data_IF_416512754806
#
_entry.id   IF_416512754806
#
_cell.length_a   1.000
_cell.length_b   1.000
_cell.length_c   1.000
_cell.angle_alpha   90.00
_cell.angle_beta   90.00
_cell.angle_gamma   90.00
#
_symmetry.space_group_name_H-M   'P 1'
#
loop_
_entity.id
_entity.type
_entity.pdbx_description
1 polymer ?
#
# COMPACT_ATOMS: atom_id res chain seq x y z
N UNK A 1 10.49 26.77 6.74
CA UNK A 1 10.31 25.61 5.79
C UNK A 1 10.28 24.24 6.94
N UNK A 2 10.14 23.86 8.59
CA UNK A 2 10.45 23.15 9.35
C UNK A 2 9.40 22.98 10.07
N UNK A 3 8.31 23.51 9.57
CA UNK A 3 6.96 23.41 10.58
C UNK A 3 5.85 22.30 9.92
N UNK A 4 5.68 22.21 8.83
CA UNK A 4 4.73 21.73 8.05
C UNK A 4 5.68 19.72 7.87
N UNK A 5 7.16 19.72 8.38
CA UNK A 5 8.05 18.29 8.64
C UNK A 5 6.96 17.69 9.57
N UNK A 6 7.45 18.80 10.87
CA UNK A 6 6.94 18.46 12.47
C UNK A 6 5.33 17.86 12.83
N UNK A 7 4.28 18.79 12.07
CA UNK A 7 3.22 18.28 11.96
C UNK A 7 2.78 16.94 11.04
N UNK A 8 3.32 16.70 9.90
CA UNK A 8 3.22 15.11 9.53
C UNK A 8 3.67 14.31 10.77
N UNK A 9 4.74 14.36 11.25
CA UNK A 9 5.12 13.21 11.83
C UNK A 9 4.44 13.39 13.51
N UNK A 10 3.64 14.39 13.86
CA UNK A 10 3.33 14.79 15.48
C UNK A 10 1.49 13.96 14.91
N UNK A 11 1.14 13.86 13.69
CA UNK A 11 0.05 13.15 13.35
C UNK A 11 -0.11 11.74 13.46
N UNK A 12 0.92 11.20 12.33
CA UNK A 12 1.46 10.09 12.94
C UNK A 12 1.65 9.11 14.02
N UNK A 13 1.92 9.86 15.09
CA UNK A 13 2.29 9.57 16.71
C UNK A 13 0.65 9.93 17.07
N UNK A 14 0.06 10.67 16.86
CA UNK A 14 -1.28 10.87 17.10
C UNK A 14 -2.17 9.87 16.64
N UNK A 15 -2.04 9.19 15.64
CA UNK A 15 -2.78 8.05 14.94
C UNK A 15 -1.88 6.73 15.76
N UNK A 16 -0.91 6.85 16.44
CA UNK A 16 -0.30 5.50 16.99
C UNK A 16 -0.96 5.67 18.30
N UNK A 17 -0.65 6.59 19.20
CA UNK A 17 -1.77 6.64 20.45
C UNK A 17 -3.22 6.89 19.94
N UNK A 18 -3.68 7.08 19.44
CA UNK A 18 -5.61 6.46 19.07
C UNK A 18 -5.68 5.28 19.03
N UNK A 19 -4.70 4.60 18.15
CA UNK A 19 -4.79 3.27 18.09
C UNK A 19 -4.15 2.30 19.06
N UNK A 20 -3.56 2.75 20.05
CA UNK A 20 -3.40 2.24 21.21
C UNK A 20 -3.91 2.97 22.09
N UNK A 21 -4.71 4.09 22.20
CA UNK A 21 -5.80 4.42 22.97
C UNK A 21 -7.14 3.05 22.95
N UNK A 22 -7.72 2.70 21.96
CA UNK A 22 -8.48 2.21 21.13
C UNK A 22 -8.46 0.50 21.45
N UNK A 23 -6.89 0.40 21.42
CA UNK A 23 -6.54 -0.68 21.97
C UNK A 23 -6.72 -0.98 23.31
N UNK A 24 -6.14 0.11 25.00
CA UNK A 24 -6.37 -0.07 25.64
C UNK A 24 -8.06 -0.16 25.84
N UNK A 25 -8.39 0.50 25.83
CA UNK A 25 -10.44 0.80 25.58
C UNK A 25 -10.90 -0.63 25.28
N UNK A 26 -10.41 -1.64 24.64
CA UNK A 26 -10.46 -3.09 24.60
C UNK A 26 -10.55 -3.78 25.79
N UNK A 27 -9.31 -3.37 26.44
CA UNK A 27 -8.59 -4.46 27.06
C UNK A 27 -8.78 -4.11 28.72
N UNK A 28 -9.51 -3.06 28.89
CA UNK A 28 -10.29 -2.99 30.42
C UNK A 28 -8.73 -2.31 31.35
N UNK A 29 -8.51 -1.19 31.50
CA UNK A 29 -7.67 -0.88 32.99
C UNK A 29 -7.99 -1.45 34.16
N UNK A 30 -7.10 -2.38 34.75
CA UNK A 30 -7.59 -3.12 35.79
C UNK A 30 -6.55 -4.34 35.77
N UNK A 31 -5.87 -4.12 37.16
CA UNK A 31 -4.88 -4.70 37.78
C UNK A 31 -5.49 -6.05 38.31
N UNK A 32 -5.58 -7.27 37.64
CA UNK A 32 -6.44 -8.14 37.91
C UNK A 32 -6.65 -9.46 37.12
N UNK A 33 -6.15 -10.98 37.44
CA UNK A 33 -5.60 -12.05 36.57
C UNK A 33 -6.61 -11.78 35.53
N UNK A 34 -6.55 -10.96 34.27
CA UNK A 34 -7.76 -11.11 32.84
C UNK A 34 -7.98 -12.34 32.42
N UNK A 35 -8.96 -12.56 32.36
CA UNK A 35 -9.22 -13.58 31.60
C UNK A 35 -8.86 -13.00 30.36
N UNK A 36 -7.48 -13.08 29.17
CA UNK A 36 -7.73 -12.36 27.46
C UNK A 36 -8.84 -12.34 26.85
N UNK A 37 -9.75 -11.58 27.24
CA UNK A 37 -10.98 -11.79 26.37
C UNK A 37 -10.59 -12.06 24.35
N UNK A 38 -10.95 -12.78 23.97
CA UNK A 38 -10.55 -13.48 22.62
C UNK A 38 -10.95 -12.33 21.84
N UNK A 39 -9.75 -11.58 21.12
CA UNK A 39 -9.67 -10.80 20.19
C UNK A 39 -10.25 -10.90 18.92
N UNK A 40 -11.67 -10.02 18.57
CA UNK A 40 -12.59 -9.61 18.24
C UNK A 40 -12.20 -8.81 16.71
N UNK A 41 -11.86 -9.67 15.75
CA UNK A 41 -11.44 -8.59 14.43
C UNK A 41 -12.34 -7.89 14.04
N UNK A 42 -13.55 -7.94 14.11
CA UNK A 42 -14.55 -7.49 13.41
C UNK A 42 -14.59 -5.92 14.46
N UNK A 43 -14.69 -6.21 15.77
CA UNK A 43 -14.67 -4.89 15.95
C UNK A 43 -13.60 -3.59 16.31
N UNK A 44 -12.43 -4.27 16.17
CA UNK A 44 -11.60 -3.33 16.15
C UNK A 44 -11.19 -2.79 14.49
N UNK A 45 -11.88 -3.73 13.35
CA UNK A 45 -12.19 -2.84 12.28
C UNK A 45 -13.18 -1.89 12.53
N UNK A 46 -14.53 -2.07 12.82
CA UNK A 46 -15.22 -0.73 12.94
C UNK A 46 -14.99 0.16 14.20
N UNK A 47 -14.02 0.20 15.17
CA UNK A 47 -13.10 1.04 16.08
C UNK A 47 -12.57 1.70 14.87
N UNK A 48 -11.61 1.20 14.06
CA UNK A 48 -10.33 1.61 13.48
C UNK A 48 -11.16 2.64 12.54
N UNK A 49 -12.16 1.77 11.53
CA UNK A 49 -12.86 2.37 10.30
C UNK A 49 -13.56 3.62 10.93
N UNK A 50 -14.19 3.72 12.10
CA UNK A 50 -14.61 4.84 13.10
C UNK A 50 -13.63 6.05 12.95
N UNK A 51 -12.40 5.70 13.64
CA UNK A 51 -11.56 6.77 13.89
C UNK A 51 -10.53 7.22 12.77
N UNK A 52 -10.36 6.48 11.40
CA UNK A 52 -9.75 6.98 10.35
C UNK A 52 -10.86 7.94 8.74
N UNK A 53 -12.03 7.54 9.57
CA UNK A 53 -12.76 8.55 8.94
C UNK A 53 -12.16 10.24 8.45
N UNK A 54 -11.91 10.90 9.01
CA UNK A 54 -11.01 12.25 8.51
C UNK A 54 -9.89 12.39 8.11
N UNK A 55 -8.95 11.18 8.27
CA UNK A 55 -8.12 10.93 7.27
C UNK A 55 -7.64 10.69 5.53
N UNK A 56 -6.69 11.55 5.02
CA UNK A 56 -7.28 11.39 3.47
C UNK A 56 -6.72 9.80 3.13
N UNK A 57 -7.36 9.45 1.65
CA UNK A 57 -7.55 8.40 1.28
C UNK A 57 -6.07 8.12 0.48
N UNK A 58 -5.25 7.20 0.60
CA UNK A 58 -3.96 6.92 0.22
C UNK A 58 -3.99 7.54 -1.13
N UNK A 59 -2.74 7.92 -1.97
CA UNK A 59 -2.79 8.30 -3.10
C UNK A 59 -2.72 7.50 -4.11
N UNK A 60 -2.29 6.40 -3.82
CA UNK A 60 -2.22 4.84 -4.61
C UNK A 60 -3.73 4.85 -4.88
N UNK A 61 -4.86 4.69 -3.87
CA UNK A 61 -5.92 4.44 -3.84
C UNK A 61 -7.01 5.54 -4.76
N UNK A 62 -6.75 6.45 -4.50
CA UNK A 62 -7.12 7.63 -5.23
C UNK A 62 -7.05 7.33 -6.67
N UNK A 63 -5.84 7.07 -6.94
CA UNK A 63 -5.58 6.78 -8.25
C UNK A 63 -5.87 5.67 -9.10
N UNK A 64 -6.35 4.57 -8.21
CA UNK A 64 -7.14 3.27 -8.82
C UNK A 64 -8.56 3.46 -9.00
N UNK A 65 -8.97 4.76 -8.73
CA UNK A 65 -10.44 4.96 -8.98
C UNK A 65 -10.71 5.33 -10.29
N UNK A 66 -9.42 6.10 -11.05
CA UNK A 66 -9.56 6.85 -12.38
C UNK A 66 -8.43 6.42 -13.22
N UNK A 67 -7.62 4.90 -13.19
CA UNK A 67 -6.61 4.52 -13.79
C UNK A 67 -6.72 3.18 -14.00
N UNK A 68 -6.54 2.20 -14.75
CA UNK A 68 -6.17 0.77 -15.14
C UNK A 68 -5.38 0.06 -13.99
N UNK A 69 -4.99 -0.99 -14.06
CA UNK A 69 -4.31 -2.16 -13.30
C UNK A 69 -2.57 -1.39 -14.26
N UNK A 70 -2.52 -1.04 -15.15
CA UNK A 70 -0.77 -0.53 -14.90
C UNK A 70 -0.88 0.86 -14.69
N UNK A 71 -1.98 1.81 -14.42
CA UNK A 71 -1.66 3.11 -13.64
C UNK A 71 -1.81 2.47 -12.14
N UNK A 72 -2.61 1.77 -11.55
CA UNK A 72 -2.00 1.21 -10.41
C UNK A 72 -0.58 0.50 -9.74
N UNK A 73 -0.12 -0.05 -10.93
CA UNK A 73 1.34 -0.71 -10.66
C UNK A 73 2.83 0.11 -10.63
N UNK A 74 2.32 0.92 -11.96
CA UNK A 74 3.60 2.48 -11.87
C UNK A 74 3.30 3.09 -10.50
N UNK A 75 2.39 3.44 -9.92
CA UNK A 75 2.16 4.40 -9.04
C UNK A 75 3.06 3.95 -7.98
N UNK A 76 2.51 2.35 -7.47
CA UNK A 76 2.83 1.60 -6.75
C UNK A 76 4.87 2.03 -6.48
N UNK A 77 4.73 1.78 -7.62
CA UNK A 77 6.95 1.64 -7.79
C UNK A 77 7.33 3.51 -7.43
N UNK A 78 6.38 4.30 -8.19
CA UNK A 78 6.78 5.67 -7.90
C UNK A 78 6.88 6.15 -6.18
N UNK A 79 5.34 5.38 -5.75
CA UNK A 79 5.48 5.79 -4.00
C UNK A 79 6.20 5.14 -3.14
N UNK A 80 7.52 3.93 -4.01
CA UNK A 80 8.22 3.23 -2.77
C UNK A 80 9.14 4.62 -2.42
N UNK A 81 8.97 4.77 -0.98
CA UNK A 81 10.13 5.70 -0.25
C UNK A 81 10.21 7.33 -0.38
N UNK A 82 8.37 7.16 -0.71
CA UNK A 82 7.98 8.94 -1.36
C UNK A 82 6.85 9.20 -0.77
N UNK A 83 6.73 10.43 -0.36
CA UNK A 83 5.51 10.74 0.06
C UNK A 83 4.23 10.61 -0.43
N UNK A 84 3.04 10.67 -0.07
CA UNK A 84 2.01 10.51 -0.44
C UNK A 84 1.43 11.39 -1.81
N UNK A 85 1.90 12.99 -0.89
CA UNK A 85 1.25 14.00 -2.05
C UNK A 85 2.25 14.18 -3.36
N UNK A 86 3.30 13.72 -2.99
CA UNK A 86 4.51 13.71 -4.51
C UNK A 86 4.25 12.43 -5.41
N UNK A 87 3.72 11.16 -4.54
CA UNK A 87 3.60 10.27 -5.23
C UNK A 87 2.13 10.66 -6.39
N UNK A 88 0.99 11.56 -5.83
CA UNK A 88 0.25 11.74 -6.75
C UNK A 88 0.40 12.82 -7.75
N UNK A 89 0.62 13.64 -7.50
CA UNK A 89 1.67 15.04 -8.01
C UNK A 89 2.39 14.03 -9.56
N UNK A 90 3.32 13.43 -9.19
CA UNK A 90 4.16 12.74 -9.93
C UNK A 90 3.87 11.60 -11.07
N UNK A 91 2.77 10.56 -10.30
CA UNK A 91 1.61 10.10 -10.99
C UNK A 91 1.06 10.52 -12.28
N UNK A 92 0.46 11.44 -11.59
CA UNK A 92 -0.58 12.59 -12.70
C UNK A 92 -0.03 13.02 -13.88
N UNK A 93 1.14 13.91 -13.60
CA UNK A 93 2.23 14.24 -14.60
C UNK A 93 2.73 13.25 -15.39
N UNK A 94 3.00 12.16 -14.61
CA UNK A 94 3.39 10.71 -15.88
C UNK A 94 2.00 10.92 -16.69
N UNK A 95 1.27 10.51 -16.24
CA UNK A 95 -0.08 9.81 -17.30
C UNK A 95 -0.76 10.42 -17.91
N UNK A 96 -0.58 11.71 -18.11
CA UNK A 96 -0.93 13.05 -18.93
C UNK A 96 -0.07 12.65 -20.05
N UNK A 97 1.34 11.86 -19.87
CA UNK A 97 2.01 11.71 -21.38
C UNK A 97 2.29 10.34 -21.88
N UNK A 98 1.82 9.69 -21.19
CA UNK A 98 1.96 7.67 -20.93
C UNK A 98 1.23 6.87 -20.29
N UNK A 99 0.18 6.49 -20.96
CA UNK A 99 -1.54 5.71 -20.54
C UNK A 99 -1.28 4.26 -20.36
N UNK A 100 -0.17 3.42 -21.32
CA UNK A 100 0.03 2.54 -21.17
C UNK A 100 1.62 2.31 -20.96
N UNK A 101 2.33 0.87 -21.68
CA UNK A 101 3.21 0.56 -21.43
C UNK A 101 4.21 0.97 -22.93
N UNK A 102 4.06 1.29 -23.66
CA UNK A 102 3.94 1.52 -25.26
C UNK A 102 4.46 2.61 -25.22
N UNK A 103 3.26 3.60 -24.93
CA UNK A 103 3.69 5.26 -24.71
C UNK A 103 4.68 5.47 -23.54
N UNK A 104 4.86 5.07 -22.30
CA UNK A 104 5.66 4.98 -21.64
C UNK A 104 7.35 4.57 -22.17
N UNK A 105 7.46 3.83 -22.65
CA UNK A 105 8.90 3.33 -23.32
C UNK A 105 9.29 4.32 -24.60
N UNK A 106 8.30 5.13 -25.47
CA UNK A 106 8.16 6.06 -26.36
C UNK A 106 9.29 7.12 -25.55
N UNK A 107 9.02 7.51 -24.45
CA UNK A 107 9.00 8.61 -23.88
C UNK A 107 10.84 8.35 -23.14
N UNK A 108 11.45 9.65 -23.68
CA UNK A 108 13.02 9.62 -23.22
C UNK A 108 12.98 9.37 -21.32
N UNK A 109 14.63 8.88 -21.01
CA UNK A 109 14.50 8.75 -19.48
C UNK A 109 14.28 10.14 -19.21
N UNK A 110 14.56 11.31 -19.56
CA UNK A 110 14.65 12.84 -19.08
C UNK A 110 13.77 13.32 -18.55
N UNK A 111 12.45 12.87 -19.65
CA UNK A 111 11.07 13.19 -20.04
C UNK A 111 10.06 12.57 -18.61
N UNK A 112 10.81 11.36 -18.52
CA UNK A 112 10.34 10.40 -17.49
C UNK A 112 10.50 10.93 -16.15
N UNK A 113 11.86 11.27 -16.11
CA UNK A 113 12.30 11.43 -14.79
C UNK A 113 12.01 13.16 -14.55
N UNK A 114 12.00 13.68 -15.48
CA UNK A 114 11.06 15.45 -14.96
C UNK A 114 9.51 15.10 -14.71
N UNK A 115 8.68 14.33 -14.84
CA UNK A 115 7.18 14.27 -14.70
C UNK A 115 7.26 13.30 -13.46
N UNK A 116 8.26 12.51 -12.93
CA UNK A 116 7.99 11.97 -11.55
C UNK A 116 9.12 13.01 -10.17
N UNK A 117 9.71 13.70 -10.96
CA UNK A 117 10.59 14.70 -9.73
C UNK A 117 9.67 15.25 -8.89
N UNK A 118 9.44 15.38 -7.91
CA UNK A 118 11.11 14.96 -6.71
C UNK A 118 10.44 13.62 -6.31
N UNK A 119 10.02 12.48 -6.75
CA UNK A 119 9.90 11.31 -6.44
C UNK A 119 11.41 10.75 -5.87
N UNK A 120 11.46 9.82 -4.66
CA UNK A 120 12.67 9.56 -4.02
C UNK A 120 13.29 8.64 -5.04
N UNK A 121 14.70 8.50 -5.44
CA UNK A 121 15.21 7.46 -6.40
C UNK A 121 14.44 7.72 -7.65
N UNK A 122 14.43 8.86 -8.50
CA UNK A 122 13.58 8.80 -9.36
C UNK A 122 14.28 8.35 -10.56
N UNK A 123 15.53 8.68 -10.93
CA UNK A 123 16.42 8.08 -11.75
C UNK A 123 16.55 6.50 -11.86
N UNK A 124 16.31 5.76 -10.36
CA UNK A 124 16.09 4.19 -10.44
C UNK A 124 15.05 4.23 -10.84
N UNK A 125 14.00 4.48 -10.46
CA UNK A 125 12.15 4.72 -10.81
C UNK A 125 12.35 4.67 -12.21
N UNK A 126 12.80 5.27 -12.98
CA UNK A 126 12.79 5.85 -14.34
C UNK A 126 13.53 4.32 -15.09
N UNK A 127 14.24 3.53 -15.22
CA UNK A 127 15.15 2.89 -15.25
C UNK A 127 14.02 1.20 -14.90
N UNK A 128 13.68 1.51 -13.63
CA UNK A 128 12.63 0.36 -13.44
C UNK A 128 11.55 0.08 -14.13
N UNK A 129 10.76 1.39 -14.35
CA UNK A 129 9.66 1.57 -15.03
C UNK A 129 9.58 1.47 -16.81
N UNK A 130 10.88 1.91 -17.03
CA UNK A 130 11.17 1.05 -18.61
C UNK A 130 11.29 -0.21 -18.45
N UNK A 131 12.14 -1.09 -17.80
CA UNK A 131 12.42 -2.64 -17.53
C UNK A 131 10.78 -2.78 -17.49
N UNK A 132 10.19 -2.90 -16.81
CA UNK A 132 8.71 -3.43 -16.63
C UNK A 132 8.01 -3.71 -17.84
N UNK A 133 8.12 -1.87 -18.23
CA UNK A 133 7.13 -1.62 -19.12
C UNK A 133 7.59 -2.47 -20.62
N UNK A 134 8.69 -2.56 -20.79
CA UNK A 134 9.47 -3.74 -21.49
C UNK A 134 9.00 -5.51 -21.34
N UNK A 135 9.40 -5.67 -19.55
CA UNK A 135 8.60 -6.82 -19.60
C UNK A 135 6.94 -7.23 -20.22
N UNK A 136 5.98 -6.52 -19.44
CA UNK A 136 4.83 -6.52 -19.71
C UNK A 136 4.71 -6.39 -21.71
N UNK A 137 5.31 -6.17 -22.08
CA UNK A 137 5.38 -6.08 -24.05
C UNK A 137 6.16 -7.76 -24.20
N UNK A 138 7.35 -7.99 -23.64
CA UNK A 138 7.21 -8.63 -24.05
C UNK A 138 6.91 -10.33 -23.78
N UNK A 139 6.43 -10.09 -22.55
CA UNK A 139 5.83 -11.64 -22.10
C UNK A 139 4.24 -11.38 -21.77
N UNK A 140 3.86 -10.21 -21.81
CA UNK A 140 2.46 -10.19 -21.38
C UNK A 140 1.36 -9.41 -22.52
N UNK A 141 1.98 -9.21 -23.46
CA UNK A 141 0.98 -8.31 -24.12
C UNK A 141 0.78 -6.79 -24.15
N UNK A 142 1.30 -6.14 -23.36
CA UNK A 142 1.44 -5.12 -22.58
C UNK A 142 0.37 -5.03 -21.46
N UNK A 143 -0.21 -6.45 -21.37
CA UNK A 143 -1.06 -6.39 -20.08
C UNK A 143 -0.58 -6.42 -18.87
N UNK A 144 -1.50 -5.84 -17.36
CA UNK A 144 -0.75 -6.41 -16.79
C UNK A 144 -1.17 -7.46 -16.12
N UNK A 145 -0.62 -8.75 -15.42
CA UNK A 145 -1.18 -9.26 -15.21
C UNK A 145 -2.31 -10.10 -13.73
N UNK A 146 -2.86 -10.39 -13.56
CA UNK A 146 -3.70 -10.98 -12.65
C UNK A 146 -4.01 -11.86 -11.77
N UNK A 147 -2.64 -12.42 -11.66
CA UNK A 147 -2.75 -13.57 -10.79
C UNK A 147 -1.10 -12.98 -9.90
N UNK A 148 -0.85 -13.51 -8.57
CA UNK A 148 -0.30 -12.45 -7.62
C UNK A 148 1.32 -13.68 -8.44
N UNK A 149 1.41 -14.92 -8.73
CA UNK A 149 2.63 -15.36 -8.70
C UNK A 149 3.12 -14.90 -10.44
N UNK A 150 2.40 -14.14 -11.28
CA UNK A 150 2.76 -13.83 -12.43
C UNK A 150 3.11 -11.93 -11.88
N UNK A 151 2.51 -11.57 -11.55
CA UNK A 151 2.84 -10.27 -10.73
C UNK A 151 4.41 -10.38 -9.87
N UNK A 152 4.27 -11.41 -9.14
CA UNK A 152 5.56 -11.63 -8.81
C UNK A 152 6.92 -11.65 -9.93
N UNK A 153 6.71 -12.34 -11.01
CA UNK A 153 7.86 -12.83 -11.65
C UNK A 153 8.36 -11.03 -12.57
N UNK A 154 7.25 -10.24 -12.07
CA UNK A 154 7.71 -8.83 -13.08
C UNK A 154 9.18 -8.15 -11.99
N UNK A 155 9.86 -7.43 -13.20
CA UNK A 155 11.20 -7.11 -12.28
C UNK A 155 10.85 -5.89 -11.50
N UNK A 156 11.37 -5.92 -10.42
CA UNK A 156 11.15 -4.70 -9.70
C UNK A 156 9.77 -4.57 -8.61
N UNK A 157 8.64 -6.07 -9.01
CA UNK A 157 7.39 -5.75 -8.02
C UNK A 157 7.64 -6.94 -7.10
N UNK A 158 7.81 -6.47 -6.18
CA UNK A 158 7.77 -6.90 -4.74
C UNK A 158 6.13 -7.52 -4.54
N UNK A 159 6.07 -8.43 -3.03
CA UNK A 159 4.53 -9.05 -2.49
C UNK A 159 3.86 -7.72 -2.16
N UNK A 160 4.30 -6.50 -1.81
CA UNK A 160 3.51 -5.61 -1.45
C UNK A 160 2.89 -5.30 -2.60
N UNK A 161 3.49 -4.82 -3.66
CA UNK A 161 2.85 -4.06 -4.89
C UNK A 161 2.47 -4.95 -5.57
N UNK A 162 2.18 -6.38 -5.67
CA UNK A 162 1.87 -7.27 -6.80
C UNK A 162 0.50 -7.47 -5.82
N UNK A 163 -0.01 -7.69 -4.14
CA UNK A 163 -0.99 -7.23 -3.54
C UNK A 163 -1.98 -5.98 -3.37
N UNK A 164 -1.44 -5.11 -3.54
CA UNK A 164 -1.75 -3.64 -4.34
C UNK A 164 -2.39 -3.82 -5.53
N UNK A 165 -1.78 -4.31 -6.32
CA UNK A 165 -1.99 -4.00 -8.06
C UNK A 165 -3.12 -4.77 -8.19
N UNK A 166 -3.01 -6.02 -7.64
CA UNK A 166 -4.40 -6.92 -7.44
C UNK A 166 -5.59 -6.68 -6.79
N UNK A 167 -5.49 -6.13 -5.90
CA UNK A 167 -6.79 -5.24 -5.05
C UNK A 167 -7.47 -4.06 -5.39
N UNK A 168 -6.60 -3.54 -6.29
CA UNK A 168 -7.02 -1.77 -6.67
C UNK A 168 -7.02 -1.71 -8.22
N UNK A 169 -5.98 -2.67 -9.01
CA UNK A 169 -6.12 -2.42 -10.38
C UNK A 169 -7.35 -3.59 -10.96
N UNK A 170 -7.30 -4.55 -10.05
CA UNK A 170 -8.47 -5.75 -10.66
C UNK A 170 -9.30 -6.35 -10.31
N UNK A 171 -9.74 -5.70 -8.79
CA UNK A 171 -10.69 -5.62 -7.89
C UNK A 171 -10.44 -7.24 -7.08
N UNK A 172 -9.04 -8.00 -7.55
CA UNK A 172 -9.32 -9.47 -6.71
C UNK A 172 -9.22 -9.30 -5.41
N UNK A 173 -9.17 -9.99 -4.36
CA UNK A 173 -9.28 -10.46 -3.30
C UNK A 173 -7.34 -10.55 -3.18
N UNK A 174 -6.77 -9.93 -2.32
CA UNK A 174 -5.64 -9.88 -1.92
C UNK A 174 -4.83 -9.32 -0.41
N UNK A 175 -4.12 -9.75 0.10
CA UNK A 175 -3.76 -8.66 1.42
C UNK A 175 -2.26 -8.27 1.39
N UNK A 176 -2.75 -6.96 1.36
CA UNK A 176 -1.56 -6.36 1.17
C UNK A 176 -0.49 -6.14 2.72
N UNK A 177 0.10 -6.56 3.23
CA UNK A 177 1.06 -6.80 4.55
C UNK A 177 2.61 -5.78 4.22
N UNK A 178 2.36 -4.52 4.83
CA UNK A 178 3.25 -3.73 4.98
C UNK A 178 4.38 -3.75 6.22
N UNK A 179 4.98 -3.47 6.47
CA UNK A 179 5.37 -2.86 8.16
C UNK A 179 4.46 -2.13 8.86
N UNK A 180 3.97 -1.29 8.58
CA UNK A 180 2.74 -1.12 9.60
C UNK A 180 1.66 -2.28 9.98
N UNK A 181 1.10 -3.17 8.89
CA UNK A 181 0.05 -3.69 9.30
C UNK A 181 0.41 -5.26 9.53
N UNK A 182 2.08 -5.83 9.51
CA UNK A 182 2.74 -6.76 10.06
C UNK A 182 2.50 -6.13 11.43
N UNK A 183 3.37 -5.04 12.31
CA UNK A 183 3.40 -4.40 13.71
C UNK A 183 2.11 -4.32 13.94
N UNK A 184 0.95 -3.58 13.72
CA UNK A 184 -0.16 -3.59 14.67
C UNK A 184 -1.05 -4.81 14.78
N UNK A 185 -0.62 -5.66 13.55
CA UNK A 185 -1.34 -7.22 13.75
C UNK A 185 -0.67 -7.99 14.67
N UNK A 186 0.48 -7.91 14.84
CA UNK A 186 1.37 -8.58 16.00
C UNK A 186 1.46 -8.02 17.58
N UNK A 187 0.83 -6.47 17.72
CA UNK A 187 0.71 -5.71 18.85
C UNK A 187 -0.88 -5.77 18.92
N UNK A 188 -2.00 -6.33 18.21
CA UNK A 188 -3.38 -7.26 18.40
C UNK A 188 -3.30 -8.31 19.27
N UNK A 189 -1.99 -9.30 19.31
CA UNK A 189 -1.69 -10.41 19.18
C UNK A 189 -2.80 -11.31 18.35
N UNK A 190 -3.51 -10.35 16.98
CA UNK A 190 -4.02 -11.49 16.20
C UNK A 190 -3.27 -12.52 15.33
N UNK A 191 -2.07 -11.93 15.14
CA UNK A 191 -0.59 -12.81 14.87
C UNK A 191 0.27 -13.14 15.48
N UNK A 192 0.88 -13.76 15.34
CA UNK A 192 2.37 -13.96 16.14
C UNK A 192 3.26 -14.46 14.93
N UNK A 193 3.83 -13.53 14.25
CA UNK A 193 5.19 -13.70 13.37
C UNK A 193 6.33 -12.60 13.01
N UNK A 194 7.26 -13.28 12.49
CA UNK A 194 8.92 -12.79 12.19
C UNK A 194 8.75 -11.45 11.18
N UNK A 195 8.09 -11.92 10.25
CA UNK A 195 7.87 -10.98 9.22
C UNK A 195 6.80 -10.22 8.49
N UNK A 196 6.99 -9.51 7.37
CA UNK A 196 5.44 -9.07 6.85
C UNK A 196 4.94 -10.36 5.53
N UNK A 197 5.94 -11.19 5.14
CA UNK A 197 5.76 -12.40 4.73
C UNK A 197 5.18 -13.08 5.43
N UNK A 198 5.72 -13.59 6.38
CA UNK A 198 4.88 -14.38 7.29
C UNK A 198 3.37 -13.86 7.87
N UNK A 199 3.46 -12.66 8.13
CA UNK A 199 2.18 -12.21 8.46
C UNK A 199 1.22 -12.52 7.50
N UNK A 200 1.24 -11.73 6.63
CA UNK A 200 0.68 -12.49 4.73
C UNK A 200 0.19 -13.72 4.99
N UNK A 201 0.91 -14.74 4.88
CA UNK A 201 0.44 -16.38 4.78
C UNK A 201 -0.77 -16.44 6.40
N UNK A 202 0.07 -15.86 7.69
CA UNK A 202 -0.58 -16.62 8.74
C UNK A 202 -2.71 -15.67 8.58
N UNK A 203 -2.64 -14.55 7.84
CA UNK A 203 -3.72 -13.26 7.53
C UNK A 203 -4.40 -13.75 6.47
N UNK A 204 -3.95 -15.16 5.33
CA UNK A 204 -4.60 -15.38 4.46
C UNK A 204 -5.76 -16.86 4.72
N UNK A 205 -4.82 -17.11 6.07
CA UNK A 205 -5.72 -18.22 6.95
C UNK A 205 -6.37 -17.50 7.42
N UNK A 206 -6.28 -17.19 8.31
CA UNK A 206 -7.57 -16.74 9.59
C UNK A 206 -7.92 -15.42 9.60
N UNK A 207 -7.24 -14.61 8.55
CA UNK A 207 -8.36 -13.42 8.27
C UNK A 207 -9.73 -13.63 7.62
N UNK A 208 -11.21 -13.68 7.65
CA UNK A 208 -12.31 -13.49 6.98
C UNK A 208 -11.85 -13.07 5.72
N UNK A 209 -12.31 -13.22 4.41
CA UNK A 209 -11.99 -12.74 3.36
C UNK A 209 -12.56 -11.38 2.58
N UNK A 210 -14.03 -11.14 3.70
CA UNK A 210 -14.72 -9.72 3.75
C UNK A 210 -13.67 -8.58 3.84
N UNK A 211 -12.48 -8.64 4.65
CA UNK A 211 -11.72 -7.86 5.26
C UNK A 211 -9.85 -7.45 4.61
N UNK A 212 -10.01 -8.68 3.66
CA UNK A 212 -8.93 -8.44 2.69
C UNK A 212 -8.77 -7.49 2.12
N UNK A 213 -9.06 -7.07 1.22
CA UNK A 213 -9.50 -5.53 0.55
C UNK A 213 -8.76 -4.56 0.97
N UNK A 214 -9.79 -4.54 2.38
CA UNK A 214 -9.48 -3.30 3.16
C UNK A 214 -8.64 -3.04 4.15
N UNK A 215 -7.86 -4.23 4.70
CA UNK A 215 -6.74 -4.42 5.58
C UNK A 215 -5.62 -3.54 5.84
N UNK A 216 -5.16 -3.16 4.44
CA UNK A 216 -3.81 -2.42 4.68
C UNK A 216 -4.57 -0.68 4.70
N UNK A 217 -5.50 -0.38 4.09
CA UNK A 217 -5.81 0.73 4.04
C UNK A 217 -6.41 1.19 5.52
N UNK A 218 -7.00 0.72 6.20
CA UNK A 218 -7.16 0.67 7.84
C UNK A 218 -6.03 0.66 8.58
N UNK A 219 -4.92 -0.18 8.47
CA UNK A 219 -3.66 -0.24 9.32
C UNK A 219 -2.65 0.83 8.86
#
# INVERSE_FOLDING_TARGET
>A
EDSFSKTSYINKIKDFLLIRIAFRSINGGGSGIIMREKFHISQAFAKVKKAIRSFPTPSVTVISRKYDPFAVLVSCIISLRTRDEVTQTAASRLFRQAKNPEELLKLSNAKIEKAIYPAAFFRNKTKSLKELCKDLLDNYEGKVPDKLDELLKLKGVGRKTANLTLILGHDKPGICVDIHVHRISNRWGYVKTKSPYETEMVLRDKLPRRYWKGYNNLL
#
